data_IF_537749139615
#
_entry.id   IF_537749139615
#
_cell.length_a   1.000
_cell.length_b   1.000
_cell.length_c   1.000
_cell.angle_alpha   90.00
_cell.angle_beta   90.00
_cell.angle_gamma   90.00
#
_symmetry.space_group_name_H-M   'P 1'
#
loop_
_entity.id
_entity.type
_entity.pdbx_description
1 polymer ?
#
# COMPACT_ATOMS: atom_id res chain seq x y z
N UNK A 1 -42.88 6.23 7.08
CA UNK A 1 -42.05 6.30 6.84
C UNK A 1 -41.20 5.57 7.15
N UNK A 2 -41.06 5.35 7.20
CA UNK A 2 -40.35 5.52 7.63
C UNK A 2 -38.74 5.05 6.82
N UNK A 3 -39.07 4.17 6.32
CA UNK A 3 -38.44 3.28 5.92
C UNK A 3 -37.63 3.67 5.05
N UNK A 4 -37.61 4.64 4.80
CA UNK A 4 -36.83 5.13 3.93
C UNK A 4 -35.68 5.10 5.26
N UNK A 5 -35.63 5.79 5.68
CA UNK A 5 -34.59 5.94 6.28
C UNK A 5 -33.83 4.21 6.24
N UNK A 6 -33.99 3.67 6.43
CA UNK A 6 -33.02 2.74 6.81
C UNK A 6 -31.95 2.79 5.64
N UNK A 7 -32.58 2.54 4.99
CA UNK A 7 -31.77 3.04 3.66
C UNK A 7 -30.95 3.03 3.76
N UNK A 8 -30.47 4.27 3.42
CA UNK A 8 -29.07 4.98 3.62
C UNK A 8 -28.41 4.04 4.33
N UNK A 9 -28.81 4.01 5.01
CA UNK A 9 -27.63 3.83 5.71
C UNK A 9 -26.77 2.84 5.18
N UNK A 10 -27.65 1.77 4.96
CA UNK A 10 -26.50 1.11 4.38
C UNK A 10 -25.67 1.39 3.97
N UNK A 11 -25.80 1.88 3.28
CA UNK A 11 -24.60 2.47 2.36
C UNK A 11 -23.50 2.88 2.62
N UNK A 12 -23.75 3.48 3.16
CA UNK A 12 -22.81 3.88 4.17
C UNK A 12 -21.94 2.90 4.74
N UNK A 13 -22.27 2.49 4.91
CA UNK A 13 -21.35 1.58 5.35
C UNK A 13 -20.55 1.22 4.55
N UNK A 14 -20.65 0.44 3.78
CA UNK A 14 -19.93 -0.16 2.98
C UNK A 14 -19.02 0.59 2.46
N UNK A 15 -19.27 1.02 2.36
CA UNK A 15 -18.08 1.73 1.90
C UNK A 15 -17.25 1.66 2.40
N UNK A 16 -17.11 2.13 2.32
CA UNK A 16 -15.52 2.17 3.13
C UNK A 16 -15.29 1.35 3.56
N UNK A 17 -16.04 1.35 4.15
CA UNK A 17 -14.94 0.69 4.72
C UNK A 17 -14.21 -0.34 4.32
N UNK A 18 -14.17 -0.67 3.91
CA UNK A 18 -14.03 -1.23 3.99
C UNK A 18 -12.27 -1.42 3.76
N UNK A 19 -11.93 -1.35 3.52
CA UNK A 19 -10.56 -1.68 3.02
C UNK A 19 -10.01 -0.71 3.50
N UNK A 20 -10.23 0.16 3.23
CA UNK A 20 -9.61 0.64 3.60
C UNK A 20 -8.54 0.36 5.17
N UNK A 21 -9.31 -0.33 5.37
CA UNK A 21 -8.59 -0.82 7.05
C UNK A 21 -8.00 -1.40 7.58
N UNK A 22 -6.88 -1.65 6.44
CA UNK A 22 -5.74 -2.81 7.00
C UNK A 22 -5.15 -1.72 8.18
N UNK A 23 -5.08 -2.10 9.49
CA UNK A 23 -4.51 -1.20 10.58
C UNK A 23 -2.90 -1.84 10.19
N UNK A 24 -2.12 -0.10 10.09
CA UNK A 24 -0.43 -0.29 9.74
C UNK A 24 -0.01 -0.64 11.30
N UNK A 25 0.75 -2.03 11.89
CA UNK A 25 1.50 -1.54 12.81
C UNK A 25 2.42 -1.54 12.88
N UNK A 26 3.89 -1.59 11.65
CA UNK A 26 5.01 -1.56 11.36
C UNK A 26 5.09 -1.13 9.77
N UNK A 27 5.57 -0.05 9.53
CA UNK A 27 6.05 0.80 8.42
C UNK A 27 7.41 0.28 8.48
N UNK A 28 8.28 0.42 7.06
CA UNK A 28 9.40 0.67 6.76
C UNK A 28 9.26 1.10 5.49
N UNK A 29 10.23 2.75 5.68
CA UNK A 29 10.22 3.25 4.95
C UNK A 29 11.66 2.86 3.55
N UNK A 30 11.18 2.54 2.49
CA UNK A 30 11.66 2.54 0.95
C UNK A 30 13.53 3.20 1.51
N UNK A 31 14.75 2.49 0.93
CA UNK A 31 16.08 3.26 0.51
C UNK A 31 15.76 4.11 -0.80
N UNK A 32 16.74 4.67 -1.51
CA UNK A 32 16.72 5.49 -2.55
C UNK A 32 17.69 4.70 -3.35
N UNK A 33 17.29 3.86 -4.62
CA UNK A 33 18.20 2.92 -5.08
C UNK A 33 18.99 3.57 -5.62
N UNK A 34 20.27 3.10 -5.67
CA UNK A 34 21.55 3.49 -5.80
C UNK A 34 21.40 3.52 -7.61
N UNK A 35 20.53 3.03 -8.06
CA UNK A 35 20.78 3.48 -9.36
C UNK A 35 20.09 4.64 -10.16
N UNK A 36 18.85 4.78 -9.06
CA UNK A 36 18.42 6.16 -9.65
C UNK A 36 19.26 7.44 -9.46
N UNK A 37 20.45 7.32 -8.85
CA UNK A 37 21.28 8.32 -8.20
C UNK A 37 22.31 8.53 -9.58
N UNK A 38 22.38 7.14 -9.83
CA UNK A 38 23.25 7.36 -10.75
C UNK A 38 22.80 7.52 -12.48
N UNK A 39 21.35 7.20 -12.64
CA UNK A 39 20.52 8.05 -13.39
C UNK A 39 20.18 9.30 -13.17
N UNK A 40 20.58 10.24 -11.93
CA UNK A 40 20.17 11.63 -12.31
C UNK A 40 18.49 11.36 -11.88
N UNK A 41 17.90 10.39 -11.30
CA UNK A 41 16.41 10.21 -11.05
C UNK A 41 16.40 10.98 -9.93
N UNK A 42 15.54 12.13 -9.65
CA UNK A 42 15.66 12.55 -8.14
C UNK A 42 14.00 12.76 -7.59
N UNK A 43 13.18 11.75 -8.32
CA UNK A 43 11.59 11.80 -7.45
C UNK A 43 10.99 10.46 -8.31
N UNK A 44 9.85 10.09 -8.27
CA UNK A 44 9.14 8.76 -8.75
C UNK A 44 8.45 8.33 -7.51
N UNK A 45 7.40 7.74 -7.99
CA UNK A 45 6.45 6.68 -7.29
C UNK A 45 6.28 5.42 -7.70
N UNK A 46 5.66 4.41 -6.64
CA UNK A 46 5.28 3.54 -6.85
C UNK A 46 4.20 3.55 -6.71
N UNK A 47 2.92 2.73 -7.17
CA UNK A 47 1.96 2.24 -6.38
C UNK A 47 1.90 0.41 -6.41
N UNK A 48 1.35 -0.05 -5.43
CA UNK A 48 1.57 -1.39 -5.29
C UNK A 48 0.56 -1.66 -4.48
N UNK A 49 0.09 -3.35 -4.74
CA UNK A 49 -0.97 -3.94 -4.12
C UNK A 49 -0.20 -4.76 -3.43
N UNK A 50 -0.52 -4.91 -1.81
CA UNK A 50 -0.12 -5.92 -0.65
C UNK A 50 -1.05 -6.94 -0.81
N UNK A 51 -0.49 -8.33 -0.49
CA UNK A 51 -1.67 -9.23 0.00
C UNK A 51 -1.61 -9.29 1.29
N UNK A 52 -1.75 -9.45 2.95
CA UNK A 52 -1.96 -9.46 3.67
C UNK A 52 -2.23 -10.54 4.52
N UNK A 53 -1.39 -11.07 4.84
CA UNK A 53 -2.29 -12.58 5.52
C UNK A 53 -3.12 -12.45 6.82
N UNK A 54 -3.41 -13.46 7.27
CA UNK A 54 -4.51 -13.77 8.30
C UNK A 54 -3.41 -13.34 9.50
N UNK A 55 -2.10 -13.55 9.33
CA UNK A 55 -1.08 -12.97 10.61
C UNK A 55 -1.01 -11.98 10.96
N UNK A 56 -1.39 -10.63 9.51
CA UNK A 56 -1.03 -9.27 10.02
C UNK A 56 0.24 -9.49 8.33
N UNK A 57 1.08 -10.30 8.52
CA UNK A 57 2.54 -10.25 7.39
C UNK A 57 2.37 -9.77 6.06
N UNK A 58 3.01 -9.39 5.23
CA UNK A 58 2.40 -9.21 4.10
C UNK A 58 3.07 -10.20 3.38
N UNK A 59 2.29 -11.35 2.29
CA UNK A 59 2.71 -12.26 2.18
C UNK A 59 3.45 -11.94 0.24
N UNK A 60 2.60 -10.83 -0.10
CA UNK A 60 2.93 -10.60 -1.22
C UNK A 60 3.07 -9.23 -1.54
N UNK A 61 3.53 -8.53 -3.09
CA UNK A 61 3.38 -7.11 -3.22
C UNK A 61 3.58 -7.06 -4.78
N UNK A 62 2.31 -6.49 -4.97
CA UNK A 62 2.37 -6.21 -6.93
C UNK A 62 2.72 -4.95 -7.24
N UNK A 63 3.65 -4.58 -8.26
CA UNK A 63 3.76 -3.31 -8.63
C UNK A 63 2.56 -3.00 -9.36
N UNK A 64 1.74 -2.28 -9.46
CA UNK A 64 0.75 -1.60 -10.37
C UNK A 64 1.28 -0.60 -11.27
N UNK A 65 1.84 0.40 -10.59
CA UNK A 65 2.00 1.14 -11.51
C UNK A 65 3.37 2.52 -11.32
N UNK A 66 4.14 2.52 -11.51
CA UNK A 66 5.83 2.96 -11.88
C UNK A 66 6.02 3.98 -12.28
N UNK A 67 6.75 4.83 -11.76
CA UNK A 67 7.21 6.18 -12.60
C UNK A 67 8.49 6.71 -11.96
N UNK A 68 9.78 6.28 -12.81
CA UNK A 68 9.95 5.52 -13.95
C UNK A 68 10.05 4.02 -13.64
N UNK A 69 9.59 3.32 -15.04
CA UNK A 69 9.46 2.26 -14.55
C UNK A 69 10.60 1.45 -14.26
N UNK A 70 10.70 0.58 -13.36
CA UNK A 70 11.74 -0.33 -12.89
C UNK A 70 13.23 0.34 -12.44
N UNK A 71 12.68 1.36 -11.89
CA UNK A 71 13.81 1.84 -11.01
C UNK A 71 13.43 1.83 -9.27
N UNK A 72 12.43 2.12 -9.34
CA UNK A 72 11.68 1.85 -7.34
C UNK A 72 10.95 0.97 -6.71
N UNK A 73 10.86 -0.26 -8.31
CA UNK A 73 10.23 -1.13 -7.95
C UNK A 73 10.82 -2.80 -7.03
N UNK A 74 12.22 -2.60 -7.29
CA UNK A 74 12.82 -2.92 -6.30
C UNK A 74 12.79 -2.62 -5.03
N UNK A 75 13.16 -1.25 -4.80
CA UNK A 75 13.22 -0.82 -2.89
C UNK A 75 11.87 -0.91 -2.56
N UNK A 76 10.89 -0.58 -3.50
CA UNK A 76 9.40 -0.38 -2.84
C UNK A 76 8.93 -2.00 -2.33
N UNK A 77 9.49 -3.57 -3.52
CA UNK A 77 9.01 -4.46 -2.60
C UNK A 77 9.68 -4.92 -1.82
N UNK A 78 11.05 -4.71 -1.45
CA UNK A 78 11.66 -4.89 -0.26
C UNK A 78 11.07 -4.01 1.24
N UNK A 79 10.70 -2.93 1.13
CA UNK A 79 10.09 -2.10 1.64
C UNK A 79 9.06 -2.93 2.46
N UNK A 80 8.10 -3.02 1.44
CA UNK A 80 6.37 -3.29 2.06
C UNK A 80 6.74 -4.76 2.45
N UNK A 81 7.70 -5.57 1.74
CA UNK A 81 7.45 -6.76 2.23
C UNK A 81 7.80 -6.67 3.71
N UNK A 82 8.26 -5.79 4.23
CA UNK A 82 8.95 -5.97 5.75
C UNK A 82 7.25 -4.94 7.13
N UNK A 83 6.90 -4.78 5.95
CA UNK A 83 5.34 -4.27 7.05
C UNK A 83 4.54 -4.84 7.68
N UNK A 84 3.73 -4.41 8.59
CA UNK A 84 3.09 -5.73 9.81
C UNK A 84 2.00 -4.77 9.64
N UNK A 85 0.88 -5.59 9.64
CA UNK A 85 -0.04 -5.55 9.73
C UNK A 85 -1.52 -5.73 10.88
N UNK A 86 -2.04 -5.41 11.66
CA UNK A 86 -2.79 -5.75 12.48
C UNK A 86 -3.60 -7.34 12.00
N UNK A 87 -3.63 -8.37 12.51
CA UNK A 87 -3.92 -9.73 11.70
C UNK A 87 -5.53 -9.84 11.99
N UNK A 88 -6.07 -9.90 11.05
CA UNK A 88 -7.26 -10.22 11.16
C UNK A 88 -8.15 -11.76 11.30
N UNK A 89 -7.06 -12.76 10.99
CA UNK A 89 -7.83 -13.98 10.59
C UNK A 89 -7.79 -14.50 9.44
N UNK A 90 -7.93 -13.43 8.24
CA UNK A 90 -8.18 -13.37 6.83
C UNK A 90 -7.40 -12.81 5.98
N UNK A 91 -7.08 -12.86 4.90
CA UNK A 91 -6.46 -12.59 4.02
C UNK A 91 -6.97 -11.63 3.42
N UNK A 92 -6.08 -10.34 2.94
CA UNK A 92 -6.54 -8.76 2.81
C UNK A 92 -5.79 -8.08 1.65
N UNK A 93 -6.49 -7.04 1.35
CA UNK A 93 -5.34 -6.25 0.14
C UNK A 93 -5.64 -5.16 0.63
N UNK A 94 -3.74 -4.66 0.00
CA UNK A 94 -4.10 -2.94 0.56
C UNK A 94 -3.17 -2.20 -0.53
N UNK A 95 -3.65 -0.75 -1.31
CA UNK A 95 -2.91 -0.56 -1.81
C UNK A 95 -2.31 0.75 -1.45
N UNK A 96 -1.10 0.80 -1.66
CA UNK A 96 -0.59 1.94 -1.43
C UNK A 96 0.28 2.57 -2.44
N UNK A 97 0.84 4.01 -2.58
CA UNK A 97 1.21 4.73 -3.23
C UNK A 97 2.68 5.12 -2.46
N UNK A 98 4.04 4.89 -2.68
CA UNK A 98 5.13 5.35 -2.11
C UNK A 98 5.82 6.37 -3.14
N UNK A 99 6.03 7.86 -2.73
CA UNK A 99 6.57 8.82 -3.47
C UNK A 99 8.18 8.67 -2.89
N UNK A 100 9.10 8.27 -3.96
CA UNK A 100 10.79 8.73 -3.43
C UNK A 100 11.15 10.24 -4.19
N UNK A 101 11.85 10.57 -3.47
CA UNK A 101 12.80 11.65 -3.64
C UNK A 101 13.56 11.98 -2.69
N UNK A 102 15.11 12.29 -3.87
CA UNK A 102 16.19 12.73 -3.46
C UNK A 102 16.30 13.86 -2.47
N UNK A 103 17.71 13.71 -1.62
CA UNK A 103 17.58 14.39 -0.58
C UNK A 103 18.20 15.17 -0.92
N UNK A 104 18.68 15.28 -2.07
CA UNK A 104 20.41 16.05 -2.50
C UNK A 104 19.19 17.37 -3.21
#
# INVERSE_FOLDING_TARGET
>A
MFARTAVALALAAVASLAHADAKVLKKVAPEYPGEAIKKNISAGSVRAKMTIAGDGKVSGVDIVEAEPKRIFDRAAIDALSQWKFEGTGASQTHEVKLVFKSED
#
